data_IF_216407311738
#
_entry.id   IF_216407311738
#
_cell.length_a   1.000
_cell.length_b   1.000
_cell.length_c   1.000
_cell.angle_alpha   90.00
_cell.angle_beta   90.00
_cell.angle_gamma   90.00
#
_symmetry.space_group_name_H-M   'P 1'
#
loop_
_entity.id
_entity.type
_entity.pdbx_description
1 polymer ?
#
# COMPACT_ATOMS: atom_id res chain seq x y z
N UNK A 1 55.34 -25.49 36.34
CA UNK A 1 55.16 -24.49 37.35
C UNK A 1 54.43 -22.95 36.77
N UNK A 2 53.66 -23.50 36.17
CA UNK A 2 52.75 -22.52 35.32
C UNK A 2 51.45 -22.07 35.45
N UNK A 3 51.61 -21.15 36.01
CA UNK A 3 50.74 -20.08 37.08
C UNK A 3 49.05 -19.70 36.07
N UNK A 4 48.20 -20.68 36.27
CA UNK A 4 46.91 -19.99 35.42
C UNK A 4 46.07 -18.90 35.99
N UNK A 5 45.84 -17.65 34.92
CA UNK A 5 45.81 -16.22 34.69
C UNK A 5 44.47 -15.95 34.45
N UNK A 6 43.68 -15.98 35.75
CA UNK A 6 42.37 -15.78 35.90
C UNK A 6 42.15 -14.60 35.26
N UNK A 7 40.99 -15.21 33.98
CA UNK A 7 40.64 -13.76 33.19
C UNK A 7 38.88 -13.51 34.09
N UNK A 8 39.26 -12.03 34.86
CA UNK A 8 37.98 -11.72 35.32
C UNK A 8 36.75 -10.86 34.28
N UNK A 9 36.06 -11.97 34.26
CA UNK A 9 34.88 -11.83 33.72
C UNK A 9 34.03 -10.42 33.96
N UNK A 10 34.37 -9.34 32.93
CA UNK A 10 33.43 -8.07 33.53
C UNK A 10 31.90 -7.66 32.32
N UNK A 11 30.79 -7.63 33.35
CA UNK A 11 29.53 -7.87 32.85
C UNK A 11 29.37 -6.63 32.34
N UNK A 12 29.01 -7.12 30.99
CA UNK A 12 28.01 -6.19 29.53
C UNK A 12 27.08 -5.07 29.86
N UNK A 13 27.29 -3.89 30.00
CA UNK A 13 26.58 -3.10 30.07
C UNK A 13 25.51 -3.01 29.18
N UNK A 14 24.05 -3.94 29.17
CA UNK A 14 23.16 -3.61 28.18
C UNK A 14 22.12 -3.92 28.75
N UNK A 15 21.44 -4.29 29.94
CA UNK A 15 19.97 -4.65 30.51
C UNK A 15 19.80 -3.69 31.23
N UNK A 16 20.26 -1.85 31.23
CA UNK A 16 19.35 -0.80 31.96
C UNK A 16 18.67 -0.39 30.99
N UNK A 17 17.89 -0.12 29.63
CA UNK A 17 16.90 0.91 29.47
C UNK A 17 15.82 0.62 28.79
N UNK A 18 14.85 -0.37 30.16
CA UNK A 18 13.60 -0.30 30.43
C UNK A 18 13.35 -0.15 30.96
N UNK A 19 12.00 0.89 30.83
CA UNK A 19 10.83 1.41 32.19
C UNK A 19 10.90 2.76 32.07
N UNK A 20 11.67 3.69 31.13
CA UNK A 20 11.46 5.57 30.79
C UNK A 20 10.93 6.75 30.39
N UNK A 21 10.60 5.94 28.94
CA UNK A 21 10.00 6.96 28.12
C UNK A 21 8.94 6.12 27.31
N UNK A 22 8.24 5.16 27.31
CA UNK A 22 7.19 4.55 27.05
C UNK A 22 5.96 5.05 26.49
N UNK A 23 5.57 6.07 26.39
CA UNK A 23 4.33 6.68 25.98
C UNK A 23 4.42 7.22 24.96
N UNK A 24 5.13 7.39 24.07
CA UNK A 24 5.09 7.86 22.53
C UNK A 24 4.17 7.11 21.30
N UNK A 25 3.94 6.43 21.65
CA UNK A 25 3.08 5.14 21.09
C UNK A 25 1.80 4.52 21.64
N UNK A 26 1.09 5.21 21.01
CA UNK A 26 -0.28 4.15 21.44
C UNK A 26 -0.16 2.98 21.29
N UNK A 27 -0.85 1.82 21.66
CA UNK A 27 -1.47 0.99 20.57
C UNK A 27 -2.07 0.73 19.28
N UNK A 28 -2.04 0.37 18.25
CA UNK A 28 -2.62 0.50 17.20
C UNK A 28 -4.46 0.35 17.62
N UNK A 29 -4.70 -0.09 18.36
CA UNK A 29 -6.68 -0.56 18.43
C UNK A 29 -6.64 0.70 19.10
N UNK A 30 -6.24 0.96 20.07
CA UNK A 30 -6.64 2.42 20.72
C UNK A 30 -6.42 3.61 19.75
N UNK A 31 -5.34 3.82 18.78
CA UNK A 31 -4.62 4.89 17.68
C UNK A 31 -6.30 4.55 17.00
N UNK A 32 -6.34 3.45 16.51
CA UNK A 32 -7.89 3.41 15.41
C UNK A 32 -8.74 3.69 15.88
N UNK A 33 -9.68 3.37 17.20
CA UNK A 33 -10.56 4.17 17.83
C UNK A 33 -9.99 5.07 18.20
N UNK A 34 -9.01 5.96 18.24
CA UNK A 34 -9.55 7.25 18.67
C UNK A 34 -9.53 8.23 17.56
N UNK A 35 -8.91 7.53 15.76
CA UNK A 35 -8.67 8.25 14.43
C UNK A 35 -9.99 7.97 14.16
N UNK A 36 -10.62 7.01 14.12
CA UNK A 36 -12.39 6.51 14.21
C UNK A 36 -13.80 7.95 14.98
N UNK A 37 -12.96 8.28 16.20
CA UNK A 37 -13.86 9.10 17.06
C UNK A 37 -13.17 10.67 15.83
N UNK A 38 -12.20 10.63 16.05
CA UNK A 38 -11.62 12.05 15.45
C UNK A 38 -11.80 12.65 13.99
N UNK A 39 -12.40 11.60 13.45
CA UNK A 39 -12.52 11.71 11.88
C UNK A 39 -13.39 10.52 11.51
N UNK A 40 -15.01 10.73 12.09
CA UNK A 40 -15.77 10.06 11.37
C UNK A 40 -16.56 10.19 9.76
N UNK A 41 -16.47 11.17 9.07
CA UNK A 41 -16.01 10.95 7.67
C UNK A 41 -15.21 10.68 6.42
N UNK A 42 -14.12 10.12 7.38
CA UNK A 42 -12.61 9.34 6.81
C UNK A 42 -13.53 7.94 6.33
N UNK A 43 -13.40 7.23 5.56
CA UNK A 43 -13.21 5.12 5.29
C UNK A 43 -12.47 4.60 6.22
N UNK A 44 -13.02 3.82 6.81
CA UNK A 44 -12.43 2.63 7.73
C UNK A 44 -10.82 2.40 7.54
N UNK A 45 -11.25 1.77 6.44
CA UNK A 45 -10.03 1.33 5.43
C UNK A 45 -8.82 2.47 5.71
N UNK A 46 -9.02 3.65 5.59
CA UNK A 46 -7.85 4.71 5.69
C UNK A 46 -7.72 4.74 6.57
N UNK A 47 -8.43 5.12 7.93
CA UNK A 47 -8.27 4.81 9.33
C UNK A 47 -7.64 3.74 9.81
N UNK A 48 -7.77 2.51 9.46
CA UNK A 48 -7.20 1.25 9.80
C UNK A 48 -5.53 0.94 9.85
N UNK A 49 -5.55 1.63 8.27
CA UNK A 49 -3.93 1.89 7.40
C UNK A 49 -3.36 2.65 8.51
N UNK A 50 -3.85 3.92 8.44
CA UNK A 50 -3.06 4.92 9.18
C UNK A 50 -2.44 4.55 11.07
N UNK A 51 -3.40 4.10 11.52
CA UNK A 51 -3.43 3.34 12.93
C UNK A 51 -2.39 2.07 12.62
N UNK A 52 -2.59 1.23 12.03
CA UNK A 52 -1.11 0.25 11.50
C UNK A 52 -0.05 1.02 11.53
N UNK A 53 0.13 2.04 10.81
CA UNK A 53 1.49 2.74 10.61
C UNK A 53 2.01 3.46 11.73
N UNK A 54 0.83 3.53 12.83
CA UNK A 54 1.57 4.12 14.22
C UNK A 54 1.91 2.68 14.61
N UNK A 55 1.07 2.21 15.06
CA UNK A 55 1.19 0.97 15.84
C UNK A 55 2.59 -0.05 15.78
N UNK A 56 3.44 0.14 14.11
CA UNK A 56 4.64 0.15 13.58
C UNK A 56 5.54 0.85 13.83
N UNK A 57 5.43 2.01 14.31
CA UNK A 57 6.37 3.20 14.72
C UNK A 57 6.67 3.73 13.52
N UNK A 58 6.36 3.74 12.05
CA UNK A 58 6.06 4.61 11.14
C UNK A 58 5.63 5.92 11.23
N UNK A 59 4.52 6.17 11.38
CA UNK A 59 4.43 7.61 11.69
C UNK A 59 4.25 7.74 13.34
N UNK A 60 4.14 9.18 13.58
CA UNK A 60 3.54 9.83 15.22
C UNK A 60 2.03 10.12 14.77
N UNK A 61 1.26 9.76 15.84
CA UNK A 61 0.19 9.86 15.93
C UNK A 61 -0.46 11.63 15.34
N UNK A 62 0.43 12.74 15.55
CA UNK A 62 0.20 14.19 15.10
C UNK A 62 0.45 14.26 13.44
N UNK A 63 1.34 13.04 13.20
CA UNK A 63 1.73 13.25 11.29
C UNK A 63 0.14 12.75 11.08
N UNK A 64 -0.23 11.65 11.35
CA UNK A 64 -1.50 10.51 11.32
C UNK A 64 -2.66 12.00 11.02
N UNK A 65 -2.84 12.63 12.04
CA UNK A 65 -3.92 13.65 12.42
C UNK A 65 -3.69 14.36 11.37
N UNK A 66 -2.36 14.87 10.83
CA UNK A 66 -2.44 16.32 9.57
C UNK A 66 -2.53 15.59 8.56
N UNK A 67 -2.16 14.19 8.13
CA UNK A 67 -2.97 13.88 7.12
C UNK A 67 -4.31 13.16 6.80
N UNK A 68 -4.84 13.07 7.90
CA UNK A 68 -6.34 12.54 8.00
C UNK A 68 -7.18 14.28 7.55
N UNK A 69 -6.67 15.29 8.36
CA UNK A 69 -7.30 16.51 8.06
C UNK A 69 -7.12 16.66 6.59
N UNK A 70 -5.84 16.66 5.77
CA UNK A 70 -5.82 16.98 4.18
C UNK A 70 -6.87 16.63 3.94
N UNK A 71 -7.43 15.14 4.08
CA UNK A 71 -8.15 13.96 3.11
C UNK A 71 -9.44 14.65 3.29
N UNK A 72 -9.65 14.97 4.72
CA UNK A 72 -10.97 15.37 4.90
C UNK A 72 -11.17 16.66 4.28
N UNK A 73 -10.36 17.76 4.18
CA UNK A 73 -10.82 19.01 3.51
C UNK A 73 -10.68 18.88 1.92
N UNK A 74 -9.74 17.55 1.13
CA UNK A 74 -9.99 17.25 -0.29
C UNK A 74 -11.76 16.81 -0.27
N UNK A 75 -12.01 16.43 0.55
CA UNK A 75 -13.21 15.74 0.41
C UNK A 75 -14.51 16.81 0.56
N UNK A 76 -14.44 17.87 1.25
CA UNK A 76 -15.22 18.99 1.81
C UNK A 76 -15.17 20.36 0.19
N UNK A 77 -13.92 19.60 -0.89
CA UNK A 77 -14.00 20.04 -2.46
C UNK A 77 -14.80 19.80 -2.99
N UNK A 78 -14.74 18.57 -3.29
CA UNK A 78 -15.55 17.72 -4.11
C UNK A 78 -16.83 17.49 -4.14
N UNK A 79 -17.39 18.14 -3.05
CA UNK A 79 -19.02 17.87 -2.71
C UNK A 79 -19.22 18.60 -2.96
N UNK A 80 -20.30 18.43 -4.54
CA UNK A 80 -20.61 19.85 -5.46
C UNK A 80 -21.89 20.46 -5.05
N UNK A 81 -22.45 19.92 -3.78
CA UNK A 81 -23.21 20.71 -2.68
C UNK A 81 -22.50 21.92 -2.29
N UNK A 82 -21.71 22.43 -2.33
CA UNK A 82 -21.05 23.57 -1.92
C UNK A 82 -20.86 24.27 -2.77
N UNK A 83 -20.74 24.34 -4.41
CA UNK A 83 -20.46 25.10 -5.37
C UNK A 83 -21.79 25.77 -6.29
N UNK A 84 -23.35 25.91 -5.52
CA UNK A 84 -24.25 26.55 -6.13
C UNK A 84 -24.83 27.16 -4.29
N UNK A 85 -24.62 28.94 -5.23
CA UNK A 85 -25.19 29.91 -4.99
C UNK A 85 -24.72 30.67 -2.92
N UNK A 86 -23.41 31.28 -4.09
CA UNK A 86 -23.50 32.42 -3.27
C UNK A 86 -24.45 33.20 -3.50
N UNK A 87 -25.27 32.96 -3.04
CA UNK A 87 -26.51 34.33 -3.14
C UNK A 87 -26.75 34.63 -0.92
N UNK A 88 -26.74 36.15 -1.20
CA UNK A 88 -27.01 36.70 -0.19
C UNK A 88 -28.55 36.38 0.00
N UNK A 89 -28.88 35.96 0.84
CA UNK A 89 -30.52 35.86 1.33
C UNK A 89 -30.00 36.07 2.56
N UNK A 90 -30.43 36.98 3.28
CA UNK A 90 -30.56 37.17 4.58
C UNK A 90 -32.08 36.35 4.68
N UNK A 91 -32.69 35.31 5.59
CA UNK A 91 -33.76 34.45 6.54
C UNK A 91 -33.33 34.22 7.89
N UNK A 92 -33.55 35.10 8.75
CA UNK A 92 -33.51 34.42 10.25
C UNK A 92 -34.78 33.96 10.61
N UNK A 93 -34.47 33.08 11.58
CA UNK A 93 -35.76 32.59 12.61
C UNK A 93 -36.30 31.36 12.04
N UNK A 94 -35.83 29.68 13.06
CA UNK A 94 -37.03 29.52 13.08
C UNK A 94 -36.08 28.00 14.58
N UNK A 95 -35.70 28.66 15.85
CA UNK A 95 -35.85 28.14 16.95
C UNK A 95 -37.02 26.69 16.89
N UNK A 96 -36.84 26.11 17.54
CA UNK A 96 -37.29 25.22 18.53
C UNK A 96 -37.15 23.58 18.38
N UNK A 97 -37.13 23.19 20.09
CA UNK A 97 -36.79 21.64 20.81
C UNK A 97 -35.89 20.69 20.39
N UNK A 98 -35.56 20.32 20.91
CA UNK A 98 -36.19 19.28 22.22
C UNK A 98 -36.40 17.97 22.12
N UNK A 99 -35.76 16.87 22.44
CA UNK A 99 -36.19 15.53 23.39
C UNK A 99 -35.01 14.56 23.28
N UNK A 100 -34.40 14.15 23.97
CA UNK A 100 -34.35 13.23 25.34
C UNK A 100 -33.98 11.96 24.14
N UNK A 101 -32.79 11.31 24.70
CA UNK A 101 -32.46 10.06 25.97
C UNK A 101 -33.09 9.09 25.49
N UNK A 102 -32.33 8.00 26.01
CA UNK A 102 -32.73 6.11 26.20
C UNK A 102 -31.42 5.52 25.25
N UNK A 103 -30.27 5.27 26.24
CA UNK A 103 -30.12 4.21 26.75
C UNK A 103 -30.55 2.60 26.24
N UNK A 104 -29.13 1.58 25.69
CA UNK A 104 -29.87 0.42 26.66
C UNK A 104 -28.27 -0.49 26.30
N UNK A 105 -27.91 -1.02 27.95
CA UNK A 105 -27.28 -2.49 27.91
C UNK A 105 -27.55 -3.51 27.37
N UNK A 106 -26.71 -4.49 26.29
CA UNK A 106 -27.07 -5.91 26.19
C UNK A 106 -25.39 -6.42 25.81
N UNK A 107 -24.48 -6.95 26.67
CA UNK A 107 -24.20 -8.17 26.61
C UNK A 107 -24.35 -9.01 26.06
N UNK A 108 -23.22 -10.07 25.99
CA UNK A 108 -23.52 -11.31 25.65
C UNK A 108 -22.25 -12.14 24.99
N UNK A 109 -22.13 -12.80 25.56
CA UNK A 109 -20.30 -13.18 25.03
C UNK A 109 -20.80 -15.06 24.74
N UNK A 110 -20.03 -15.39 24.10
CA UNK A 110 -19.60 -16.57 23.51
C UNK A 110 -18.81 -17.52 23.81
N UNK A 111 -18.06 -18.34 24.40
CA UNK A 111 -16.75 -19.12 24.40
C UNK A 111 -17.07 -20.10 23.66
N UNK A 112 -16.45 -20.52 22.94
CA UNK A 112 -16.47 -21.82 22.09
C UNK A 112 -15.16 -22.58 22.38
N UNK A 113 -15.27 -24.27 23.27
CA UNK A 113 -13.90 -24.87 23.25
C UNK A 113 -13.59 -25.66 21.53
N UNK A 114 -12.80 -26.37 21.71
CA UNK A 114 -12.41 -27.72 21.16
C UNK A 114 -11.01 -28.20 20.67
N UNK A 115 -10.33 -28.81 21.49
CA UNK A 115 -10.04 -30.17 21.67
C UNK A 115 -9.72 -30.90 20.74
N UNK A 116 -8.91 -31.59 20.54
CA UNK A 116 -7.60 -32.26 20.46
C UNK A 116 -8.77 -33.87 19.61
N UNK A 117 -7.43 -34.13 18.95
CA UNK A 117 -7.74 -35.32 18.12
C UNK A 117 -5.89 -35.73 17.52
N UNK A 118 -5.16 -36.66 17.77
CA UNK A 118 -4.13 -37.74 17.50
C UNK A 118 -4.71 -38.36 16.30
N UNK A 119 -3.54 -39.20 15.35
CA UNK A 119 -2.65 -39.41 15.02
C UNK A 119 -2.38 -40.09 13.62
N UNK A 120 -0.59 -40.36 13.67
CA UNK A 120 -0.82 -41.85 12.82
C UNK A 120 -0.50 -41.55 11.32
N UNK A 121 0.65 -41.70 10.73
CA UNK A 121 1.85 -42.47 10.33
C UNK A 121 1.17 -43.94 9.21
N UNK A 122 1.90 -43.98 8.17
CA UNK A 122 1.59 -44.99 7.01
C UNK A 122 2.26 -44.11 5.52
N UNK A 123 3.54 -44.18 5.32
CA UNK A 123 3.89 -43.84 4.20
C UNK A 123 4.95 -44.96 3.53
N UNK A 124 4.10 -45.74 3.01
CA UNK A 124 4.80 -47.10 2.28
C UNK A 124 3.73 -46.45 0.79
N UNK A 125 5.11 -47.03 -0.43
CA UNK A 125 4.71 -46.56 -1.88
C UNK A 125 4.25 -47.73 -2.23
N UNK A 126 3.50 -47.45 -3.22
CA UNK A 126 3.05 -48.00 -4.32
C UNK A 126 2.04 -47.75 -5.70
N UNK A 127 2.41 -47.11 -6.75
CA UNK A 127 2.23 -47.34 -7.66
C UNK A 127 0.96 -47.82 -8.30
N UNK A 128 0.24 -46.82 -9.08
CA UNK A 128 -0.39 -47.10 -10.48
C UNK A 128 -1.13 -46.51 -10.60
N UNK A 129 -1.36 -45.91 -12.28
CA UNK A 129 -2.49 -45.66 -12.64
C UNK A 129 -3.81 -46.12 -12.73
N UNK A 130 -4.53 -45.08 -12.38
CA UNK A 130 -6.00 -44.74 -13.43
C UNK A 130 -6.58 -43.56 -13.41
N UNK A 131 -6.88 -43.12 -14.93
CA UNK A 131 -7.55 -41.57 -15.26
C UNK A 131 -9.27 -42.15 -14.99
N UNK A 132 -9.51 -40.92 -13.86
CA UNK A 132 -10.89 -41.32 -13.51
C UNK A 132 -11.14 -39.80 -13.39
N UNK A 133 -12.15 -39.07 -14.23
CA UNK A 133 -13.12 -37.59 -14.28
C UNK A 133 -13.25 -37.55 -13.20
N UNK A 134 -13.34 -36.04 -12.16
CA UNK A 134 -13.96 -36.48 -11.17
C UNK A 134 -14.54 -34.86 -11.48
N UNK A 135 -15.71 -34.51 -10.58
CA UNK A 135 -16.41 -33.55 -11.15
C UNK A 135 -16.45 -32.12 -10.52
N UNK A 136 -17.03 -31.02 -11.77
CA UNK A 136 -17.13 -29.35 -11.06
C UNK A 136 -17.28 -29.39 -9.25
N UNK A 137 -16.92 -29.14 -8.50
CA UNK A 137 -17.02 -29.31 -7.34
C UNK A 137 -16.59 -27.41 -6.53
N UNK A 138 -17.21 -26.35 -7.24
CA UNK A 138 -17.72 -25.27 -5.85
C UNK A 138 -16.69 -24.76 -5.05
N UNK A 139 -15.59 -24.08 -5.75
CA UNK A 139 -14.66 -23.21 -5.02
C UNK A 139 -14.94 -22.16 -4.54
N UNK A 140 -15.36 -21.81 -3.21
CA UNK A 140 -15.67 -20.55 -3.17
C UNK A 140 -14.67 -19.28 -3.27
N UNK A 141 -15.89 -18.30 -3.18
CA UNK A 141 -15.56 -17.04 -3.44
C UNK A 141 -14.76 -16.54 -2.42
N UNK A 142 -13.43 -16.52 -2.57
CA UNK A 142 -12.51 -15.68 -1.81
C UNK A 142 -12.67 -14.47 -2.91
N UNK A 143 -13.38 -13.29 -1.79
CA UNK A 143 -13.06 -11.67 -1.80
C UNK A 143 -11.85 -11.35 -2.74
N UNK A 144 -11.74 -11.08 -4.14
CA UNK A 144 -10.86 -10.40 -4.20
C UNK A 144 -10.79 -9.01 -4.34
N UNK A 145 -9.96 -8.74 -3.68
CA UNK A 145 -9.65 -7.36 -3.26
C UNK A 145 -9.46 -6.48 -4.40
N UNK A 146 -10.40 -6.22 -4.98
CA UNK A 146 -9.94 -5.76 -6.41
C UNK A 146 -8.96 -4.16 -5.72
N UNK A 147 -7.32 -4.24 -5.89
CA UNK A 147 -6.40 -2.97 -5.71
C UNK A 147 -7.14 -1.67 -6.45
N UNK A 148 -7.54 -1.15 -5.44
CA UNK A 148 -8.13 0.40 -5.60
C UNK A 148 -7.69 1.07 -6.34
N UNK A 149 -7.48 0.44 -7.56
CA UNK A 149 -7.13 1.80 -8.65
C UNK A 149 -7.44 3.54 -9.11
N UNK A 150 -6.93 4.06 -8.33
CA UNK A 150 -7.05 5.39 -8.53
C UNK A 150 -6.13 6.01 -10.28
N UNK A 151 -6.93 5.70 -10.91
CA UNK A 151 -7.01 5.86 -12.38
C UNK A 151 -7.08 7.56 -12.24
N UNK A 152 -6.09 8.31 -11.86
CA UNK A 152 -5.75 9.53 -12.76
C UNK A 152 -5.46 9.94 -14.56
N UNK A 153 -6.71 10.03 -14.88
CA UNK A 153 -6.84 9.74 -16.17
C UNK A 153 -6.37 11.19 -16.95
N UNK A 154 -5.04 11.26 -16.95
CA UNK A 154 -4.44 12.37 -17.83
C UNK A 154 -4.06 12.55 -19.15
N UNK A 155 -5.53 13.56 -19.72
CA UNK A 155 -5.46 13.72 -20.87
C UNK A 155 -3.77 14.18 -21.75
N UNK A 156 -4.36 13.57 -22.88
CA UNK A 156 -3.19 13.33 -23.85
C UNK A 156 -3.04 14.84 -24.65
N UNK A 157 -1.88 15.60 -23.72
CA UNK A 157 -0.72 16.40 -24.26
C UNK A 157 0.27 15.56 -25.33
N UNK A 158 0.57 16.45 -26.28
CA UNK A 158 1.16 15.34 -27.34
C UNK A 158 2.26 15.63 -27.22
N UNK A 159 3.53 15.82 -26.37
CA UNK A 159 4.63 15.90 -26.20
C UNK A 159 4.59 15.79 -24.17
N UNK A 160 4.06 14.96 -23.74
CA UNK A 160 4.45 14.45 -22.16
C UNK A 160 5.20 12.63 -22.18
N UNK A 161 5.70 12.93 -22.08
CA UNK A 161 7.01 11.93 -21.76
C UNK A 161 6.16 11.01 -20.30
N UNK A 162 5.50 9.97 -20.76
CA UNK A 162 4.43 9.40 -19.08
C UNK A 162 5.56 8.40 -18.86
N UNK A 163 5.54 8.16 -18.11
CA UNK A 163 6.11 7.03 -16.71
C UNK A 163 5.31 6.17 -17.25
N UNK A 164 5.07 4.57 -18.15
CA UNK A 164 5.18 3.36 -17.73
C UNK A 164 5.18 2.38 -16.86
N UNK A 165 4.20 2.03 -16.03
CA UNK A 165 4.86 0.99 -15.10
C UNK A 165 4.24 -0.47 -15.72
N UNK A 166 4.83 -1.06 -16.57
CA UNK A 166 4.20 -2.27 -17.19
C UNK A 166 4.31 -3.73 -15.79
N UNK A 167 3.11 -4.01 -15.88
CA UNK A 167 3.13 -5.61 -15.16
C UNK A 167 2.54 -6.50 -15.19
N UNK A 168 2.37 -7.33 -14.29
CA UNK A 168 1.16 -8.58 -14.58
C UNK A 168 0.57 -8.87 -13.52
N UNK A 169 -1.12 -9.28 -13.58
CA UNK A 169 -1.63 -9.55 -13.13
C UNK A 169 -1.74 -11.05 -12.40
N UNK A 170 -1.43 -11.57 -13.66
CA UNK A 170 -1.77 -13.26 -14.15
C UNK A 170 -0.28 -13.61 -14.09
N UNK A 171 0.29 -14.27 -12.59
CA UNK A 171 1.49 -14.74 -12.66
C UNK A 171 1.49 -15.92 -11.89
N UNK A 172 2.23 -17.10 -12.08
CA UNK A 172 2.06 -18.00 -10.87
C UNK A 172 3.58 -18.14 -10.45
N UNK A 173 4.36 -17.17 -10.24
CA UNK A 173 5.83 -16.54 -9.67
C UNK A 173 5.50 -15.47 -8.69
N UNK A 174 5.64 -16.17 -7.70
CA UNK A 174 5.02 -15.08 -6.19
C UNK A 174 6.05 -14.16 -6.06
N UNK A 175 7.65 -13.81 -6.70
CA UNK A 175 8.54 -12.88 -6.33
C UNK A 175 7.74 -11.90 -8.01
N UNK A 176 7.40 -12.59 -8.96
CA UNK A 176 7.13 -11.19 -9.98
C UNK A 176 5.71 -10.40 -9.07
N UNK A 177 5.05 -11.38 -8.29
CA UNK A 177 3.74 -10.51 -7.71
C UNK A 177 4.43 -9.43 -6.57
N UNK A 178 5.42 -9.75 -5.81
CA UNK A 178 6.21 -9.24 -4.79
C UNK A 178 6.91 -7.82 -5.48
N UNK A 179 7.15 -8.05 -6.37
CA UNK A 179 8.19 -7.22 -7.00
C UNK A 179 7.25 -6.22 -7.75
N UNK A 180 6.00 -6.32 -8.34
CA UNK A 180 5.40 -5.69 -9.17
C UNK A 180 4.57 -4.63 -7.41
N UNK A 181 3.43 -5.56 -6.82
CA UNK A 181 3.51 -4.65 -5.39
C UNK A 181 4.38 -3.42 -4.99
N UNK A 182 5.73 -4.15 -4.63
CA UNK A 182 6.64 -3.05 -4.24
C UNK A 182 7.15 -2.25 -5.17
N UNK A 183 7.45 -2.35 -6.44
CA UNK A 183 7.84 -1.44 -7.34
C UNK A 183 6.36 -0.46 -7.53
N UNK A 184 5.35 -0.38 -6.95
CA UNK A 184 4.15 0.62 -7.21
C UNK A 184 4.53 1.51 -6.09
N UNK A 185 4.33 0.45 -4.42
CA UNK A 185 4.59 1.10 -3.32
C UNK A 185 5.91 1.91 -3.35
N UNK A 186 7.05 2.27 -4.33
CA UNK A 186 8.41 3.08 -4.02
C UNK A 186 7.93 4.04 -5.06
N UNK A 187 6.74 3.90 -6.32
CA UNK A 187 6.71 5.06 -7.10
C UNK A 187 5.38 5.99 -6.26
N UNK A 188 4.45 5.31 -5.28
CA UNK A 188 3.65 5.99 -4.73
C UNK A 188 4.15 6.72 -3.66
N UNK A 189 5.44 6.47 -2.94
CA UNK A 189 6.15 6.79 -2.08
C UNK A 189 6.97 8.08 -2.28
N UNK A 190 7.44 7.75 -3.55
CA UNK A 190 7.86 9.12 -4.22
C UNK A 190 6.97 9.92 -5.01
N UNK A 191 5.83 10.27 -4.99
CA UNK A 191 5.00 10.50 -5.75
C UNK A 191 5.27 10.81 -6.90
N UNK A 192 5.75 9.60 -7.54
CA UNK A 192 5.74 9.35 -9.13
C UNK A 192 4.61 9.13 -9.91
N UNK A 193 3.86 10.14 -10.76
CA UNK A 193 2.67 9.79 -11.56
C UNK A 193 3.08 8.83 -12.79
N UNK A 194 2.40 7.63 -12.70
CA UNK A 194 2.81 6.83 -13.81
C UNK A 194 1.15 6.20 -14.24
N UNK A 195 1.27 5.72 -15.85
CA UNK A 195 0.50 4.52 -16.20
C UNK A 195 0.90 3.15 -15.82
N UNK A 196 -0.40 2.62 -15.28
CA UNK A 196 0.19 0.86 -14.86
C UNK A 196 -0.51 0.65 -16.09
N UNK A 197 0.33 -0.39 -16.57
CA UNK A 197 0.29 -1.01 -18.10
C UNK A 197 0.20 -2.30 -17.56
N UNK A 198 -1.16 -3.46 -17.81
CA UNK A 198 -1.28 -4.92 -17.67
C UNK A 198 -1.00 -5.83 -18.84
N UNK A 199 0.16 -6.44 -18.50
CA UNK A 199 -0.01 -7.29 -19.75
C UNK A 199 -0.05 -8.43 -20.00
N UNK A 200 -0.52 -8.92 -19.41
CA UNK A 200 -1.30 -10.48 -18.65
C UNK A 200 -2.41 -10.19 -19.97
N UNK A 201 -3.14 -9.66 -19.84
CA UNK A 201 -4.36 -10.15 -20.93
C UNK A 201 -4.15 -9.76 -22.67
N UNK A 202 -3.26 -9.11 -22.73
CA UNK A 202 -2.60 -8.57 -24.08
C UNK A 202 -1.59 -8.92 -24.93
N UNK A 203 -1.58 -10.22 -25.39
CA UNK A 203 -0.27 -10.62 -26.17
C UNK A 203 0.02 -9.51 -27.15
N UNK A 204 -0.26 -8.35 -27.37
CA UNK A 204 -0.21 -7.13 -28.28
C UNK A 204 0.85 -6.49 -27.34
N UNK A 205 -0.02 -6.28 -26.10
CA UNK A 205 1.13 -5.32 -25.19
C UNK A 205 2.15 -6.13 -24.58
N UNK A 206 2.28 -7.23 -24.30
CA UNK A 206 3.13 -8.19 -24.37
C UNK A 206 4.49 -8.08 -25.34
N UNK A 207 4.11 -8.29 -26.91
CA UNK A 207 5.13 -8.04 -27.62
C UNK A 207 5.26 -6.42 -27.90
N UNK A 208 4.79 -5.78 -28.07
CA UNK A 208 5.11 -4.04 -27.89
C UNK A 208 6.41 -4.05 -26.66
N UNK A 209 6.02 -4.40 -25.62
CA UNK A 209 6.81 -4.44 -24.31
C UNK A 209 8.07 -5.31 -24.81
N UNK A 210 8.58 -6.29 -25.31
CA UNK A 210 9.41 -6.63 -25.76
C UNK A 210 10.09 -6.04 -26.81
N UNK A 211 9.03 -5.48 -27.98
CA UNK A 211 10.15 -4.63 -28.93
C UNK A 211 10.70 -3.36 -28.09
N UNK A 212 9.96 -2.93 -27.83
CA UNK A 212 10.38 -1.30 -26.58
C UNK A 212 11.81 -2.26 -25.91
N UNK A 213 11.80 -2.98 -24.97
CA UNK A 213 12.70 -3.77 -24.41
C UNK A 213 13.98 -3.82 -24.70
N UNK A 214 13.70 -4.86 -26.46
CA UNK A 214 14.76 -4.76 -27.09
C UNK A 214 15.59 -3.72 -27.72
N UNK A 215 14.69 -2.52 -27.95
CA UNK A 215 15.29 -1.57 -28.96
C UNK A 215 15.96 -0.14 -27.85
N UNK A 216 15.94 -0.41 -26.15
CA UNK A 216 16.36 0.16 -25.72
C UNK A 216 17.96 -0.53 -24.85
N UNK A 217 17.38 -2.09 -24.86
CA UNK A 217 18.46 -2.58 -23.61
C UNK A 217 19.35 -3.25 -25.46
N UNK A 218 18.96 -3.65 -26.59
CA UNK A 218 19.95 -4.33 -27.63
C UNK A 218 19.49 -5.80 -26.61
N UNK A 219 18.75 -6.42 -25.71
CA UNK A 219 18.56 -7.85 -24.95
C UNK A 219 17.82 -8.31 -26.07
N UNK A 220 17.58 -9.22 -26.27
CA UNK A 220 16.95 -10.13 -27.31
C UNK A 220 16.31 -10.90 -25.79
N UNK A 221 14.91 -10.93 -25.24
CA UNK A 221 14.16 -11.68 -24.58
C UNK A 221 13.24 -11.25 -23.83
N UNK A 222 12.57 -12.27 -22.80
CA UNK A 222 11.71 -11.72 -22.03
C UNK A 222 12.21 -10.59 -20.98
N UNK A 223 11.53 -9.07 -21.36
CA UNK A 223 11.64 -8.19 -20.28
C UNK A 223 11.18 -8.37 -19.05
N UNK A 224 12.31 -8.30 -18.04
CA UNK A 224 11.69 -8.58 -16.41
C UNK A 224 10.94 -7.62 -16.30
N UNK A 225 9.75 -8.12 -15.23
CA UNK A 225 8.59 -8.15 -14.76
C UNK A 225 8.55 -7.45 -13.12
N UNK A 226 7.90 -6.23 -12.68
CA UNK A 226 7.44 -4.98 -13.34
C UNK A 226 8.38 -4.42 -13.89
N UNK A 227 8.90 -3.89 -15.41
CA UNK A 227 9.35 -2.79 -16.06
C UNK A 227 8.88 -1.41 -15.74
N UNK A 228 9.64 -0.81 -15.33
CA UNK A 228 9.62 0.92 -15.61
C UNK A 228 10.06 1.47 -16.85
N UNK A 229 9.29 2.73 -17.61
CA UNK A 229 9.58 3.35 -18.74
C UNK A 229 9.16 4.84 -18.11
N UNK A 230 10.12 5.17 -19.30
CA UNK A 230 10.01 7.13 -19.11
C UNK A 230 9.71 7.05 -20.67
N UNK A 231 8.89 7.61 -21.37
CA UNK A 231 8.67 7.40 -22.67
C UNK A 231 9.00 6.03 -23.51
N UNK A 232 10.30 6.20 -24.03
CA UNK A 232 10.49 5.28 -24.73
C UNK A 232 11.58 4.53 -24.29
N UNK A 233 12.45 4.62 -23.10
CA UNK A 233 13.11 4.44 -22.05
C UNK A 233 13.46 3.32 -21.49
N UNK A 234 13.91 2.31 -21.16
CA UNK A 234 13.85 1.16 -20.32
C UNK A 234 14.98 2.09 -18.75
N UNK A 235 13.93 2.05 -17.75
CA UNK A 235 14.60 2.62 -16.31
C UNK A 235 15.13 1.30 -15.35
N UNK A 236 14.65 0.37 -15.70
CA UNK A 236 14.50 -0.37 -14.63
C UNK A 236 13.02 -1.59 -14.10
N UNK A 237 13.91 -2.74 -13.81
CA UNK A 237 12.65 -3.68 -13.51
C UNK A 237 12.96 -3.37 -11.52
N UNK A 238 12.13 -3.69 -10.15
CA UNK A 238 12.16 -3.40 -9.25
C UNK A 238 13.65 -3.57 -8.36
N UNK A 239 14.45 -4.38 -8.68
CA UNK A 239 15.36 -3.92 -7.71
C UNK A 239 15.98 -3.40 -8.95
N UNK A 240 16.60 -2.85 -9.96
CA UNK A 240 17.13 -1.91 -10.31
C UNK A 240 16.63 -0.30 -9.81
N UNK A 241 15.57 -0.53 -9.62
CA UNK A 241 14.50 0.77 -9.23
C UNK A 241 15.19 0.89 -7.67
N UNK A 242 15.14 0.03 -6.98
CA UNK A 242 15.50 0.13 -5.45
C UNK A 242 16.55 0.52 -5.17
N UNK A 243 17.69 -0.13 -5.88
CA UNK A 243 19.30 0.30 -5.68
C UNK A 243 19.00 2.06 -6.38
N UNK A 244 18.89 2.38 -7.57
CA UNK A 244 19.07 3.75 -8.04
C UNK A 244 18.22 4.54 -6.95
N UNK A 245 17.12 4.06 -6.12
CA UNK A 245 16.59 4.81 -4.46
C UNK A 245 17.66 4.82 -3.73
N UNK A 246 17.96 3.37 -3.33
CA UNK A 246 19.03 3.67 -2.33
C UNK A 246 20.20 4.42 -2.57
N UNK A 247 20.75 4.67 -3.55
CA UNK A 247 21.82 5.85 -4.05
C UNK A 247 21.27 6.94 -4.56
N UNK A 248 20.01 7.22 -4.20
CA UNK A 248 19.42 8.60 -4.38
C UNK A 248 19.22 9.12 -5.83
N UNK A 249 19.43 8.46 -6.56
CA UNK A 249 19.67 9.14 -8.56
C UNK A 249 18.29 8.45 -9.11
N UNK A 250 17.69 7.75 -8.23
CA UNK A 250 16.22 7.37 -9.28
C UNK A 250 15.52 8.51 -9.84
N UNK A 251 15.60 9.95 -8.84
CA UNK A 251 14.61 10.79 -9.75
C UNK A 251 15.50 11.78 -10.30
N UNK A 252 16.89 11.70 -10.61
CA UNK A 252 17.50 12.42 -11.27
C UNK A 252 17.54 11.56 -12.62
N UNK A 253 17.53 10.33 -12.39
CA UNK A 253 17.62 9.46 -13.75
C UNK A 253 16.21 9.81 -14.85
N UNK A 254 14.95 9.77 -13.88
CA UNK A 254 13.62 9.37 -14.64
C UNK A 254 13.37 11.34 -15.22
N UNK A 255 14.30 12.19 -14.41
CA UNK A 255 14.28 13.81 -15.07
C UNK A 255 15.16 13.85 -16.14
N UNK A 256 16.01 13.40 -16.20
CA UNK A 256 17.32 12.76 -17.57
C UNK A 256 16.67 12.64 -18.24
N UNK A 257 15.48 11.47 -18.51
CA UNK A 257 14.86 10.75 -18.96
C UNK A 257 13.39 11.29 -19.50
N UNK A 258 13.52 13.07 -19.14
CA UNK A 258 12.13 13.54 -19.60
C UNK A 258 11.14 13.89 -18.53
N UNK A 259 10.94 12.88 -17.71
CA UNK A 259 10.28 13.04 -16.64
C UNK A 259 10.07 14.25 -16.08
N UNK A 260 8.87 14.78 -15.90
CA UNK A 260 8.47 16.49 -15.00
C UNK A 260 8.11 16.25 -13.75
N UNK A 261 8.59 16.05 -12.63
CA UNK A 261 7.94 15.98 -11.40
C UNK A 261 7.04 17.25 -11.12
N UNK A 262 5.86 16.74 -11.17
CA UNK A 262 4.72 17.89 -11.21
C UNK A 262 4.46 18.51 -9.77
N UNK A 263 5.65 19.42 -9.10
CA UNK A 263 5.21 19.27 -7.74
C UNK A 263 3.78 20.01 -7.53
N UNK A 264 3.01 19.56 -6.97
CA UNK A 264 1.60 20.06 -6.70
C UNK A 264 2.23 21.02 -5.77
N UNK A 265 2.64 22.58 -5.74
CA UNK A 265 2.81 23.60 -5.13
C UNK A 265 1.69 23.87 -5.51
N UNK A 266 0.61 23.90 -4.14
CA UNK A 266 -0.30 24.31 -3.24
C UNK A 266 0.33 25.60 -2.44
N UNK A 267 0.46 26.39 -2.68
CA UNK A 267 1.26 27.51 -2.72
C UNK A 267 0.33 28.35 -2.20
N UNK A 268 -0.58 28.21 -0.97
CA UNK A 268 -1.90 29.28 -0.27
C UNK A 268 -1.23 29.87 -0.64
N UNK A 269 -1.83 31.01 -1.46
CA UNK A 269 -1.36 32.72 -1.20
C UNK A 269 -2.25 33.21 -0.20
N UNK A 270 -1.26 33.43 0.90
CA UNK A 270 -2.47 33.88 1.96
C UNK A 270 -2.77 35.41 1.74
#
# INVERSE_FOLDING_TARGET
>A
METRKVTECTPSPEEEFRSGTSLKYPDEERTRQQLTLAFPSIDADVIEEMAFLVGRKRYTIDKVVYMLRLIEESMKLDNPANKGLVNSGESEGQEVQVLQEGTDDTSTGHSLPLQSSQPQEGLDQTTMKQQRDLPEGNRGGVEELQPFMLSYSNSHSANFVGVKLFFTSMTGDRRIRDHCRRAETLLYLKRITYEPVNVADSPTLQRNLREMYAACTGKRGAPPLPALFVGTSYVGNYEEMQEMEDDGTLMDTLEHLGYKHEIQSSVVTR
#
